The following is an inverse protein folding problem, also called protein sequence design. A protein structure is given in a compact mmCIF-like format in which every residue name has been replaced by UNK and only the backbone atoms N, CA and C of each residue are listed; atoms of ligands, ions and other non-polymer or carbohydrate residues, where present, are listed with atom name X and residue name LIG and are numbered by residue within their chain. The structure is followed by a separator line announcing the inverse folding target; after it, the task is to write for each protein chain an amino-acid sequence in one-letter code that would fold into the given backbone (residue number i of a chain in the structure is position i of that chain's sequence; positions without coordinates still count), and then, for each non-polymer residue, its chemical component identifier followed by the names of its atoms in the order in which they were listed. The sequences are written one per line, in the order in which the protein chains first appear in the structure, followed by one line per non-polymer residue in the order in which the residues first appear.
data_IF_121145244762
#
_entry.id   IF_121145244762
#
_cell.length_a   1.000
_cell.length_b   1.000
_cell.length_c   1.000
_cell.angle_alpha   90.00
_cell.angle_beta   90.00
_cell.angle_gamma   90.00
#
_symmetry.space_group_name_H-M   'P 1'
#
loop_
_entity.id
_entity.type
_entity.pdbx_description
1 polymer ?
#
# COMPACT_ATOMS: atom_id res chain seq x y z
N UNK A 1 14.09 12.43 -15.72
CA UNK A 1 13.56 12.61 -14.67
C UNK A 1 12.42 11.16 -14.68
N UNK A 2 12.67 10.15 -13.63
CA UNK A 2 12.27 8.75 -14.38
C UNK A 2 10.51 9.12 -14.34
N UNK A 3 9.81 8.88 -15.41
CA UNK A 3 8.15 8.77 -15.19
C UNK A 3 8.02 7.86 -15.43
N UNK A 4 8.06 6.84 -13.89
CA UNK A 4 7.15 5.79 -13.70
C UNK A 4 5.98 6.23 -14.06
N UNK A 5 5.73 4.70 -15.08
CA UNK A 5 3.64 4.71 -15.15
C UNK A 5 3.43 4.95 -14.08
N UNK A 6 2.26 5.45 -13.91
CA UNK A 6 1.47 5.92 -12.10
C UNK A 6 0.95 3.97 -11.96
N UNK A 7 0.30 3.26 -13.11
CA UNK A 7 0.32 1.69 -13.04
C UNK A 7 1.46 0.88 -12.62
N UNK A 8 2.55 1.09 -12.93
CA UNK A 8 3.98 0.06 -12.15
C UNK A 8 3.60 0.84 -10.65
N UNK A 9 3.67 2.03 -10.30
CA UNK A 9 3.72 2.05 -8.84
C UNK A 9 2.83 1.47 -8.25
N UNK A 10 1.23 1.39 -8.71
CA UNK A 10 0.51 1.25 -7.94
C UNK A 10 0.46 -0.64 -7.90
N UNK A 11 0.97 -1.22 -9.09
CA UNK A 11 1.39 -2.97 -8.66
C UNK A 11 2.68 -2.75 -7.37
N UNK A 12 3.08 -2.00 -7.62
CA UNK A 12 3.76 -1.81 -5.82
C UNK A 12 3.21 -2.18 -4.38
N UNK A 13 2.03 -2.07 -4.67
CA UNK A 13 0.94 -1.66 -3.13
C UNK A 13 0.52 -2.90 -3.06
N UNK A 14 1.18 -3.85 -2.67
CA UNK A 14 0.99 -4.88 -1.86
C UNK A 14 0.35 -4.91 -0.22
N UNK A 15 -0.12 -6.12 0.52
CA UNK A 15 -0.35 -5.77 1.69
C UNK A 15 0.88 -5.09 3.00
N UNK A 16 1.88 -5.21 2.35
CA UNK A 16 3.03 -5.05 3.56
C UNK A 16 3.32 -3.53 3.10
N UNK A 17 3.40 -3.13 1.76
CA UNK A 17 4.20 -2.14 1.44
C UNK A 17 2.55 -0.82 2.08
N UNK A 18 1.22 -1.30 1.85
CA UNK A 18 0.30 -0.82 1.90
C UNK A 18 0.04 -0.44 3.80
N UNK A 19 0.48 -1.90 4.49
CA UNK A 19 0.64 -1.34 5.97
C UNK A 19 1.29 -0.58 6.67
N UNK A 20 2.65 -0.58 5.90
CA UNK A 20 3.53 0.55 6.18
C UNK A 20 3.21 1.79 5.54
N UNK A 21 2.89 2.16 4.69
CA UNK A 21 2.47 3.55 4.25
C UNK A 21 0.82 3.83 5.44
N UNK A 22 0.14 3.42 5.70
CA UNK A 22 -0.87 3.59 6.54
C UNK A 22 -0.10 3.85 7.62
N UNK A 23 0.52 3.13 8.50
CA UNK A 23 1.37 3.32 9.91
C UNK A 23 1.73 4.85 9.16
N UNK A 24 2.85 5.14 8.41
CA UNK A 24 3.85 6.06 8.52
C UNK A 24 2.76 7.30 8.15
N UNK A 25 1.61 7.52 7.46
CA UNK A 25 0.83 8.43 7.22
C UNK A 25 -0.58 8.37 8.31
N UNK A 26 -0.40 8.01 8.68
CA UNK A 26 -1.61 7.70 10.12
C UNK A 26 -2.77 7.17 9.25
N UNK A 27 -2.79 6.65 8.19
CA UNK A 27 -4.39 6.31 7.88
C UNK A 27 -4.70 5.00 8.90
N UNK A 28 -5.92 5.52 8.96
CA UNK A 28 -6.55 4.37 9.62
C UNK A 28 -7.49 3.29 8.91
N UNK A 29 -7.81 2.35 9.09
CA UNK A 29 -8.82 1.02 8.59
C UNK A 29 -9.87 2.28 8.20
N UNK A 30 -10.74 2.04 8.82
CA UNK A 30 -11.91 3.09 8.90
C UNK A 30 -11.84 4.27 7.87
N UNK A 31 -10.92 5.16 7.58
CA UNK A 31 -11.14 5.63 6.49
C UNK A 31 -11.10 4.86 5.11
N UNK A 32 -10.14 4.13 4.97
CA UNK A 32 -9.95 3.25 4.03
C UNK A 32 -11.83 2.71 3.66
N UNK A 33 -12.04 1.77 4.57
CA UNK A 33 -13.61 0.99 4.72
C UNK A 33 -14.09 2.27 3.74
N UNK A 34 -14.87 3.36 4.45
CA UNK A 34 -15.35 4.83 4.00
C UNK A 34 -14.85 4.78 2.56
N UNK A 35 -14.15 4.86 2.05
CA UNK A 35 -13.05 5.51 1.09
C UNK A 35 -13.51 4.11 -0.53
N UNK A 36 -13.42 3.19 0.34
CA UNK A 36 -13.87 1.49 -0.57
C UNK A 36 -15.28 1.29 -0.68
N UNK A 37 -16.31 2.04 0.09
CA UNK A 37 -17.54 0.99 0.70
C UNK A 37 -17.87 -0.15 1.28
N UNK A 38 -16.57 -0.38 2.29
CA UNK A 38 -15.97 -1.74 2.65
C UNK A 38 -16.43 -1.84 3.76
N UNK A 39 -16.68 -3.07 4.79
CA UNK A 39 -16.95 -3.04 6.04
C UNK A 39 -14.66 -2.65 6.78
N UNK A 40 -14.87 -2.34 7.82
CA UNK A 40 -13.67 -2.35 8.21
C UNK A 40 -13.02 -3.59 8.50
N UNK A 41 -13.90 -5.22 8.91
CA UNK A 41 -13.55 -6.59 8.95
C UNK A 41 -12.82 -6.69 7.09
N UNK A 42 -13.87 -6.40 6.19
CA UNK A 42 -12.76 -6.54 4.50
C UNK A 42 -11.49 -5.75 4.44
N UNK A 43 -11.19 -5.00 4.74
CA UNK A 43 -9.84 -4.31 4.31
C UNK A 43 -8.77 -4.96 5.35
N UNK A 44 -9.29 -5.50 7.06
CA UNK A 44 -8.16 -6.87 7.27
C UNK A 44 -8.36 -7.80 7.04
N UNK A 45 -9.35 -8.08 6.41
CA UNK A 45 -9.23 -9.88 5.67
C UNK A 45 -8.35 -9.48 4.58
N UNK A 46 -8.09 -8.22 3.44
CA UNK A 46 -7.46 -8.10 2.46
C UNK A 46 -6.39 -7.71 2.85
N UNK A 47 -6.11 -7.00 3.66
CA UNK A 47 -5.07 -6.94 4.05
C UNK A 47 -4.02 -8.52 4.77
N UNK A 48 -4.69 -9.21 5.19
CA UNK A 48 -4.23 -10.65 6.07
C UNK A 48 -3.57 -11.10 5.10
N UNK A 49 -4.63 -11.27 3.69
CA UNK A 49 -4.63 -12.41 2.24
C UNK A 49 -4.32 -11.98 1.29
N UNK A 50 -3.44 -11.04 1.03
CA UNK A 50 -2.97 -9.88 0.00
C UNK A 50 -4.09 -9.54 -1.30
N UNK A 51 -5.64 -9.70 -1.13
CA UNK A 51 -6.38 -10.28 -1.83
C UNK A 51 -7.02 -8.65 -2.61
N UNK A 52 -6.15 -7.78 -2.61
CA UNK A 52 -6.65 -6.53 -2.71
C UNK A 52 -6.45 -6.34 -4.96
N UNK A 53 -7.88 -5.89 -5.38
CA UNK A 53 -8.23 -6.06 -6.77
C UNK A 53 -7.61 -4.64 -7.77
N UNK A 54 -6.79 -4.45 -8.43
CA UNK A 54 -6.08 -3.84 -9.44
C UNK A 54 -7.06 -2.78 -8.66
N UNK A 55 -8.31 -1.86 -9.01
CA UNK A 55 -9.27 -1.17 -8.91
C UNK A 55 -9.27 -0.16 -7.39
N UNK A 56 -8.99 -1.47 -6.42
CA UNK A 56 -9.23 -0.91 -4.95
C UNK A 56 -7.50 -0.40 -4.39
N UNK A 57 -6.14 -0.93 -5.08
CA UNK A 57 -4.84 -0.15 -5.51
C UNK A 57 -5.19 0.90 -5.93
N UNK A 58 -5.62 0.84 -7.13
CA UNK A 58 -5.74 2.49 -7.76
C UNK A 58 -6.52 3.26 -6.32
N UNK A 59 -7.52 2.85 -5.92
CA UNK A 59 -8.06 3.81 -4.51
C UNK A 59 -7.32 3.95 -3.28
N UNK A 60 -6.41 3.27 -2.95
CA UNK A 60 -5.44 3.27 -1.76
C UNK A 60 -4.28 3.77 -2.52
N UNK A 61 -4.05 4.21 -3.69
CA UNK A 61 -2.68 5.23 -4.21
C UNK A 61 -3.69 6.80 -4.03
N UNK A 62 -4.96 6.48 -4.70
CA UNK A 62 -5.43 8.29 -4.53
C UNK A 62 -5.49 8.74 -2.88
N UNK A 63 -5.78 7.45 -2.24
CA UNK A 63 -6.01 8.17 -0.47
C UNK A 63 -4.21 8.38 -0.25
N UNK A 64 -3.60 7.84 -0.83
CA UNK A 64 -2.39 8.23 0.11
C UNK A 64 -1.64 9.54 -0.67
N UNK A 65 -1.63 9.17 -2.22
CA UNK A 65 -1.84 10.90 -2.62
C UNK A 65 -2.77 12.04 -1.98
N UNK A 66 -3.47 12.28 -1.55
CA UNK A 66 -4.31 12.76 -0.90
C UNK A 66 -3.70 12.98 0.40
N UNK A 67 -3.08 12.50 1.12
CA UNK A 67 -2.37 12.63 2.12
C UNK A 67 -1.06 12.86 1.90
N UNK A 68 -0.73 13.79 0.67
CA UNK A 68 0.78 13.72 0.60
C UNK A 68 1.81 13.22 0.41
N UNK A 69 1.74 11.43 0.16
CA UNK A 69 2.60 10.42 -0.09
C UNK A 69 3.11 10.46 -1.55
N UNK A 70 4.33 11.00 -1.93
CA UNK A 70 4.95 10.70 -3.48
C UNK A 70 5.19 9.27 -3.68
N UNK A 71 5.36 9.14 -4.91
CA UNK A 71 5.61 7.59 -5.45
C UNK A 71 6.94 7.07 -5.51
N UNK A 72 8.36 8.41 -5.48
CA UNK A 72 9.31 7.53 -4.92
C UNK A 72 9.18 7.35 -3.68
N UNK A 73 8.40 7.72 -2.74
CA UNK A 73 8.40 7.34 -1.14
C UNK A 73 7.57 5.98 -1.19
N UNK A 74 6.83 5.78 -1.78
CA UNK A 74 6.26 4.03 -2.28
C UNK A 74 6.94 3.29 -2.86
N UNK A 75 7.82 3.29 -3.49
CA UNK A 75 8.80 2.68 -4.01
C UNK A 75 9.86 2.24 -3.42
N UNK A 76 10.51 3.60 -2.60
CA UNK A 76 11.25 3.46 -1.39
C UNK A 76 10.84 2.28 -0.42
N UNK A 77 9.33 2.59 -0.22
CA UNK A 77 9.11 1.75 1.35
C UNK A 77 8.94 0.13 0.81
N UNK A 78 7.91 -0.09 -0.62
CA UNK A 78 8.34 -1.41 -1.33
C UNK A 78 9.57 -1.85 -1.20
N UNK A 79 10.76 -1.30 -1.65
CA UNK A 79 11.60 -1.92 -1.64
C UNK A 79 12.58 -2.81 -0.58
N UNK A 80 12.35 -1.10 0.78
CA UNK A 80 12.44 -1.96 2.47
C UNK A 80 11.66 -3.03 2.72
N UNK A 81 10.68 -3.16 2.56
CA UNK A 81 9.62 -4.44 2.98
C UNK A 81 9.70 -5.28 2.08
N UNK A 82 10.79 -5.61 0.61
CA UNK A 82 10.95 -6.76 0.26
C UNK A 82 12.31 -6.94 1.16
N UNK A 83 13.51 -6.11 1.29
CA UNK A 83 14.83 -6.35 1.92
C UNK A 83 14.80 -7.03 2.82
N UNK A 84 13.63 -6.52 3.92
CA UNK A 84 13.52 -6.89 5.08
C UNK A 84 13.20 -8.41 5.04
N UNK A 85 12.99 -8.84 4.01
CA UNK A 85 12.70 -10.46 3.60
C UNK A 85 13.86 -11.47 3.30
N UNK A 86 14.93 -10.46 3.10
CA UNK A 86 16.45 -11.31 1.90
C UNK A 86 16.73 -10.86 3.77
N UNK A 87 16.71 -10.21 4.17
CA UNK A 87 17.48 -10.41 5.55
C UNK A 87 17.09 -11.53 6.96
N UNK A 88 16.46 -12.05 6.62
CA UNK A 88 15.42 -13.05 7.60
C UNK A 88 15.93 -14.34 6.96
N UNK A 89 16.69 -14.52 6.25
CA UNK A 89 16.73 -15.78 5.43
C UNK A 89 17.90 -16.05 5.80
N UNK A 90 18.98 -16.24 6.40
CA UNK A 90 20.24 -17.38 6.76
C UNK A 90 20.06 -17.59 8.23
N UNK A 91 19.34 -19.12 8.30
CA UNK A 91 19.81 -19.60 9.47
C UNK A 91 18.63 -21.44 9.35
#
# INVERSE_FOLDING_TARGET
MNYYNNKQVIQLLDNKTISALFRLYGIQYDSIAFKLRMTRQAIVYKQRTDSWKSYEREMVYQLLKENGCDDTFIILIHTMMQNKKKAGGSK
#
